data_IF_800100178918
#
_entry.id   IF_800100178918
#
_cell.length_a   1.000
_cell.length_b   1.000
_cell.length_c   1.000
_cell.angle_alpha   90.00
_cell.angle_beta   90.00
_cell.angle_gamma   90.00
#
_symmetry.space_group_name_H-M   'P 1'
#
loop_
_entity.id
_entity.type
_entity.pdbx_description
1 polymer ?
#
# COMPACT_ATOMS: atom_id res chain seq x y z
N UNK A 1 -16.98 -10.19 3.35
CA UNK A 1 -16.29 -9.46 4.58
C UNK A 1 -15.31 -10.41 5.42
N UNK A 2 -16.47 -10.51 6.53
CA UNK A 2 -15.77 -11.72 7.22
C UNK A 2 -14.98 -13.18 7.11
N UNK A 3 -14.44 -13.09 5.87
CA UNK A 3 -13.60 -14.26 5.22
C UNK A 3 -11.96 -13.31 5.16
N UNK A 4 -12.21 -12.21 4.43
CA UNK A 4 -11.02 -11.64 4.75
C UNK A 4 -10.40 -10.96 5.77
N UNK A 5 -11.32 -10.37 6.86
CA UNK A 5 -10.91 -10.06 8.40
C UNK A 5 -10.12 -11.51 8.55
N UNK A 6 -10.66 -12.73 8.84
CA UNK A 6 -10.55 -13.75 9.15
C UNK A 6 -9.01 -14.42 8.67
N UNK A 7 -8.67 -13.76 7.05
CA UNK A 7 -7.60 -14.19 6.39
C UNK A 7 -6.43 -13.42 6.96
N UNK A 8 -6.73 -11.65 6.80
CA UNK A 8 -5.86 -10.94 7.48
C UNK A 8 -5.51 -11.23 9.03
N UNK A 9 -6.69 -12.20 10.11
CA UNK A 9 -6.29 -12.54 11.36
C UNK A 9 -5.57 -13.68 11.39
N UNK A 10 -5.36 -14.60 10.27
CA UNK A 10 -4.94 -15.94 10.02
C UNK A 10 -3.25 -15.86 9.64
N UNK A 11 -3.06 -14.50 9.12
CA UNK A 11 -1.16 -13.79 8.33
C UNK A 11 -1.14 -13.16 9.58
N UNK A 12 -1.55 -12.43 10.62
CA UNK A 12 -1.37 -12.14 11.87
C UNK A 12 -0.84 -12.64 12.42
N UNK A 13 -1.44 -14.25 13.23
CA UNK A 13 -1.50 -15.26 14.10
C UNK A 13 0.19 -15.71 14.05
N UNK A 14 0.63 -15.83 12.33
CA UNK A 14 1.93 -16.60 11.27
C UNK A 14 2.90 -15.46 12.08
N UNK A 15 2.41 -14.50 12.48
CA UNK A 15 3.75 -13.62 12.90
C UNK A 15 4.16 -13.04 13.76
N UNK A 16 3.27 -14.33 15.13
CA UNK A 16 3.76 -13.45 16.27
C UNK A 16 5.14 -14.69 16.36
N UNK A 17 5.41 -14.88 15.90
CA UNK A 17 6.59 -16.13 15.87
C UNK A 17 7.95 -15.85 15.49
N UNK A 18 8.30 -14.47 14.60
CA UNK A 18 9.48 -14.19 13.96
C UNK A 18 9.59 -12.43 14.24
N UNK A 19 9.58 -12.01 15.06
CA UNK A 19 9.93 -10.74 15.23
C UNK A 19 10.98 -9.99 14.40
N UNK A 20 11.88 -10.76 13.98
CA UNK A 20 12.64 -10.14 13.34
C UNK A 20 12.80 -10.70 12.05
N UNK A 21 12.04 -11.21 11.12
CA UNK A 21 11.31 -11.53 10.07
C UNK A 21 10.40 -10.05 9.50
N UNK A 22 9.75 -9.83 10.58
CA UNK A 22 8.38 -8.71 10.43
C UNK A 22 9.35 -7.91 10.54
N UNK A 23 10.07 -6.79 10.88
CA UNK A 23 11.23 -6.13 10.94
C UNK A 23 11.86 -6.08 9.64
N UNK A 24 12.55 -6.95 9.13
CA UNK A 24 12.86 -6.75 7.87
C UNK A 24 11.41 -6.40 6.45
N UNK A 25 10.72 -7.37 6.87
CA UNK A 25 9.75 -6.88 5.67
C UNK A 25 8.70 -5.43 5.63
N UNK A 26 8.73 -4.72 7.11
CA UNK A 26 8.60 -2.97 7.06
C UNK A 26 9.92 -2.85 6.76
N UNK A 27 11.10 -3.02 6.88
CA UNK A 27 12.12 -2.25 5.94
C UNK A 27 11.69 -2.10 4.66
N UNK A 28 11.83 -3.61 3.79
CA UNK A 28 11.14 -3.73 2.37
C UNK A 28 10.35 -2.79 1.52
N UNK A 29 9.16 -2.55 2.98
CA UNK A 29 8.00 -2.19 2.31
C UNK A 29 8.11 -0.65 2.66
N UNK A 30 9.08 -0.07 3.37
CA UNK A 30 9.83 0.87 3.38
C UNK A 30 10.17 1.65 2.27
N UNK A 31 11.18 0.67 1.57
CA UNK A 31 12.13 1.20 0.66
C UNK A 31 11.02 0.99 -0.67
N UNK A 32 10.33 0.35 -0.78
CA UNK A 32 9.43 -0.28 -1.59
C UNK A 32 8.18 1.15 -1.57
N UNK A 33 7.76 1.76 -0.93
CA UNK A 33 6.88 3.02 -0.35
C UNK A 33 7.97 4.17 -1.07
N UNK A 34 9.71 4.05 -0.94
CA UNK A 34 10.26 5.21 -0.89
C UNK A 34 10.19 5.53 -2.49
N UNK A 35 10.40 4.00 -3.12
CA UNK A 35 10.57 4.33 -4.69
C UNK A 35 9.20 4.48 -5.16
N UNK A 36 8.24 4.25 -4.78
CA UNK A 36 7.09 4.36 -5.33
C UNK A 36 6.56 5.65 -5.40
N UNK A 37 7.29 6.45 -4.19
CA UNK A 37 6.99 8.06 -4.08
C UNK A 37 7.68 8.75 -5.11
N UNK A 38 9.00 8.31 -4.91
CA UNK A 38 10.03 8.31 -6.41
C UNK A 38 9.36 8.68 -7.61
N UNK A 39 8.76 7.79 -8.43
CA UNK A 39 8.06 7.26 -9.67
C UNK A 39 7.11 8.35 -9.50
N UNK A 40 6.22 8.31 -8.50
CA UNK A 40 5.06 9.24 -8.20
C UNK A 40 5.53 10.58 -8.52
N UNK A 41 6.39 11.61 -8.09
CA UNK A 41 7.08 12.94 -8.24
C UNK A 41 7.86 12.70 -9.81
N UNK A 42 8.06 11.83 -10.32
CA UNK A 42 8.78 11.85 -11.50
C UNK A 42 7.84 11.63 -12.71
N UNK A 43 6.53 11.40 -12.30
CA UNK A 43 5.39 11.50 -13.49
C UNK A 43 4.86 12.75 -13.89
N UNK A 44 4.86 12.70 -15.69
CA UNK A 44 4.44 13.44 -16.41
C UNK A 44 3.71 13.26 -17.18
N UNK A 45 2.19 14.26 -17.35
CA UNK A 45 1.60 14.13 -18.08
C UNK A 45 2.20 13.66 -19.85
N UNK A 46 1.47 12.99 -20.71
CA UNK A 46 2.23 12.92 -21.76
C UNK A 46 1.40 13.50 -22.91
N UNK A 47 -0.02 14.46 -22.56
CA UNK A 47 -0.63 14.63 -22.94
C UNK A 47 -2.26 14.00 -24.02
N UNK A 48 -1.93 12.39 -23.81
CA UNK A 48 -2.97 12.12 -24.24
C UNK A 48 -3.74 11.30 -23.41
N UNK A 49 -5.13 11.61 -23.37
CA UNK A 49 -6.32 11.27 -22.17
C UNK A 49 -6.16 9.88 -21.73
N UNK A 50 -5.78 8.82 -22.23
CA UNK A 50 -6.17 7.42 -22.35
C UNK A 50 -4.87 6.81 -21.46
N UNK A 51 -3.53 7.67 -21.73
CA UNK A 51 -2.32 7.36 -21.48
C UNK A 51 -1.88 8.11 -20.17
N UNK A 52 -2.62 9.41 -20.07
CA UNK A 52 -3.00 10.09 -18.69
C UNK A 52 -3.45 9.66 -17.72
N UNK A 53 -4.65 9.43 -18.15
CA UNK A 53 -5.79 8.78 -17.34
C UNK A 53 -5.40 7.31 -16.81
N UNK A 54 -4.39 6.24 -17.16
CA UNK A 54 -3.93 5.52 -16.76
C UNK A 54 -2.55 5.55 -15.69
N UNK A 55 -1.99 6.80 -16.04
CA UNK A 55 -1.07 7.03 -15.51
C UNK A 55 -1.70 7.85 -13.82
N UNK A 56 -2.29 8.91 -13.73
CA UNK A 56 -3.46 8.98 -12.88
C UNK A 56 -3.76 7.85 -11.87
N UNK A 57 -4.00 6.73 -12.45
CA UNK A 57 -5.05 5.54 -11.82
C UNK A 57 -3.75 5.05 -11.25
N UNK A 58 -2.86 4.55 -11.90
CA UNK A 58 -1.63 4.09 -11.43
C UNK A 58 -1.03 4.53 -10.32
N UNK A 59 -0.64 6.51 -10.49
CA UNK A 59 -0.18 6.81 -8.93
C UNK A 59 -1.29 6.84 -8.01
N UNK A 60 -2.37 6.87 -8.05
CA UNK A 60 -3.33 6.96 -6.95
C UNK A 60 -3.39 5.92 -6.61
N UNK A 61 -2.93 4.60 -6.83
CA UNK A 61 -3.12 3.58 -6.62
C UNK A 61 -1.62 3.25 -5.03
N UNK A 62 -0.99 3.74 -5.86
CA UNK A 62 0.74 3.86 -5.31
C UNK A 62 0.85 4.52 -4.13
N UNK A 63 -0.33 5.81 -4.31
CA UNK A 63 -0.23 6.79 -2.73
C UNK A 63 -1.52 5.99 -1.59
N UNK A 64 -2.24 5.21 -2.08
CA UNK A 64 -2.79 4.46 -1.36
C UNK A 64 -1.95 3.19 -0.82
N UNK A 65 -0.91 2.86 -1.29
CA UNK A 65 -0.02 1.78 -1.04
C UNK A 65 0.63 2.45 0.30
N UNK A 66 1.75 3.43 -0.07
CA UNK A 66 2.13 4.65 0.64
C UNK A 66 1.73 4.40 1.66
N UNK A 67 0.61 5.15 1.70
CA UNK A 67 -0.21 5.41 3.31
C UNK A 67 -0.54 4.10 3.72
N UNK A 68 -1.10 3.13 2.92
CA UNK A 68 -1.15 1.97 4.15
C UNK A 68 0.16 1.15 4.72
N UNK A 69 1.05 1.32 3.99
CA UNK A 69 2.40 0.71 3.91
C UNK A 69 2.97 1.63 5.87
N UNK A 70 2.59 2.70 5.89
CA UNK A 70 3.14 3.57 7.06
C UNK A 70 2.23 3.29 8.36
N UNK A 71 0.83 3.15 8.19
CA UNK A 71 0.01 2.76 8.40
C UNK A 71 0.14 1.49 9.36
N UNK A 72 0.23 0.34 8.52
CA UNK A 72 0.90 -0.67 9.46
C UNK A 72 1.89 -0.99 9.77
N UNK A 73 2.92 -0.03 9.45
CA UNK A 73 4.12 0.07 10.95
C UNK A 73 4.11 0.47 11.76
N UNK A 74 2.94 1.76 11.89
CA UNK A 74 2.39 2.12 13.34
C UNK A 74 1.77 1.50 14.06
N UNK A 75 0.66 0.72 13.39
CA UNK A 75 0.00 -0.16 14.19
C UNK A 75 0.43 -1.48 14.36
N UNK A 76 1.73 -2.07 13.82
CA UNK A 76 2.53 -2.89 14.38
C UNK A 76 3.40 -2.76 15.29
N UNK A 77 3.94 -1.50 15.65
CA UNK A 77 4.58 -0.97 16.48
C UNK A 77 3.72 -0.55 18.09
N UNK A 78 2.76 -0.23 17.66
CA UNK A 78 2.01 0.12 18.93
C UNK A 78 1.31 -1.64 19.61
N UNK A 79 0.98 -2.74 18.58
CA UNK A 79 0.84 -3.98 18.85
C UNK A 79 1.96 -4.66 19.45
N UNK A 80 2.97 -4.82 19.34
CA UNK A 80 4.58 -4.48 20.03
C UNK A 80 5.05 -4.02 21.49
N UNK A 81 4.25 -2.51 21.05
CA UNK A 81 4.75 -1.83 22.58
C UNK A 81 6.15 -0.90 22.14
N UNK A 82 6.35 -0.38 20.94
CA UNK A 82 7.79 0.28 20.26
C UNK A 82 7.48 1.70 19.83
N UNK A 83 8.07 2.54 20.29
CA UNK A 83 8.14 3.65 19.90
C UNK A 83 8.24 3.88 18.24
N UNK A 84 8.48 5.13 17.93
CA UNK A 84 8.28 5.64 16.29
C UNK A 84 10.47 5.28 16.75
N UNK A 85 10.89 5.55 17.42
CA UNK A 85 12.42 5.34 17.50
C UNK A 85 12.96 3.93 17.69
N UNK A 86 12.12 2.85 17.55
CA UNK A 86 12.27 1.56 18.17
C UNK A 86 12.23 1.26 19.50
N UNK A 87 12.11 2.42 20.62
CA UNK A 87 12.34 1.88 21.93
C UNK A 87 11.08 1.17 22.79
N UNK A 88 11.59 0.39 23.18
CA UNK A 88 10.13 -0.28 24.20
C UNK A 88 9.36 0.40 25.15
N UNK A 89 8.25 0.55 25.20
CA UNK A 89 7.25 2.00 25.52
C UNK A 89 6.33 0.62 25.97
N UNK A 90 5.84 0.36 27.27
CA UNK A 90 4.77 -0.46 27.86
C UNK A 90 3.24 0.63 27.84
N UNK A 91 3.73 1.93 27.84
CA UNK A 91 2.55 3.01 27.99
C UNK A 91 1.76 2.69 26.66
N UNK A 92 2.35 2.57 25.81
CA UNK A 92 1.58 2.35 24.51
C UNK A 92 0.52 1.72 24.18
N UNK A 93 -0.81 2.56 24.21
CA UNK A 93 -1.65 2.04 23.59
C UNK A 93 -1.46 0.93 22.90
N UNK A 94 -2.17 -0.37 22.29
CA UNK A 94 -2.14 -1.24 21.29
C UNK A 94 -3.38 -0.76 20.37
N UNK A 95 -3.14 -0.77 19.15
CA UNK A 95 -4.52 -0.82 18.33
C UNK A 95 -5.68 -1.65 18.60
N UNK A 96 -6.92 -1.10 18.77
CA UNK A 96 -8.02 -1.60 18.80
C UNK A 96 -8.76 -2.89 17.69
N UNK A 97 -9.87 -3.46 17.59
CA UNK A 97 -9.78 -4.27 16.78
C UNK A 97 -10.92 -3.38 15.63
N UNK A 98 -11.33 -2.50 15.93
CA UNK A 98 -12.19 -1.46 15.29
C UNK A 98 -10.76 -0.81 14.08
N UNK A 99 -10.17 -0.26 15.13
CA UNK A 99 -8.66 0.00 14.27
C UNK A 99 -8.19 -0.90 12.89
N UNK A 100 -7.95 -2.14 13.48
CA UNK A 100 -7.66 -3.27 12.13
C UNK A 100 -8.97 -3.56 11.22
N UNK A 101 -10.07 -3.51 12.23
CA UNK A 101 -11.25 -3.39 10.40
C UNK A 101 -11.04 -2.07 9.65
N UNK A 102 -10.65 -0.97 10.40
CA UNK A 102 -10.87 -0.05 9.33
C UNK A 102 -9.40 0.03 8.21
N UNK A 103 -8.45 -0.55 9.02
CA UNK A 103 -7.13 -0.93 8.01
C UNK A 103 -7.57 -1.87 7.04
N UNK A 104 -8.07 -2.86 7.73
CA UNK A 104 -8.38 -3.38 6.56
C UNK A 104 -9.16 -3.40 4.93
N UNK A 105 -10.27 -2.26 5.82
CA UNK A 105 -11.07 -1.61 4.80
C UNK A 105 -10.34 -0.61 3.58
N UNK A 106 -9.03 0.09 4.05
CA UNK A 106 -8.36 1.09 3.33
C UNK A 106 -7.63 -0.02 2.20
N UNK A 107 -6.71 -1.01 2.83
CA UNK A 107 -6.09 -1.92 1.73
C UNK A 107 -7.43 -2.68 0.91
N UNK A 108 -8.72 -3.15 1.05
CA UNK A 108 -9.25 -3.01 0.12
C UNK A 108 -10.08 -1.80 -1.17
N UNK A 109 -10.01 -1.06 -0.36
CA UNK A 109 -9.92 0.34 -1.37
C UNK A 109 -8.67 0.13 -1.98
N UNK A 110 -7.48 0.18 -1.37
CA UNK A 110 -6.19 0.05 -2.20
C UNK A 110 -6.11 -0.78 -3.81
N UNK A 111 -6.75 -2.51 -3.26
CA UNK A 111 -7.01 -3.25 -4.16
C UNK A 111 -7.84 -2.99 -5.57
N UNK A 112 -9.08 -2.56 -4.98
CA UNK A 112 -9.90 -1.63 -6.37
C UNK A 112 -9.41 -0.49 -6.81
N UNK A 113 -8.14 0.18 -6.12
CA UNK A 113 -7.73 0.73 -7.32
C UNK A 113 -6.66 0.31 -7.90
N UNK A 114 -5.77 -0.40 -7.63
CA UNK A 114 -5.24 -1.41 -8.69
C UNK A 114 -5.89 -1.82 -9.44
N UNK A 115 -7.07 -2.69 -9.57
CA UNK A 115 -7.86 -3.02 -10.53
C UNK A 115 -8.18 -1.51 -11.27
N UNK A 116 -9.08 -0.65 -10.80
CA UNK A 116 -9.24 0.22 -11.35
C UNK A 116 -7.68 0.71 -12.60
N UNK A 117 -6.99 0.76 -12.48
CA UNK A 117 -5.62 1.37 -13.23
C UNK A 117 -5.76 -0.16 -14.16
N UNK A 118 -5.69 -1.90 -13.71
CA UNK A 118 -5.37 -2.72 -14.59
C UNK A 118 -6.72 -2.26 -15.80
N UNK A 119 -7.80 -1.99 -15.34
CA UNK A 119 -8.53 -2.11 -16.75
C UNK A 119 -8.71 -0.96 -17.77
N UNK A 120 -7.50 0.20 -17.29
CA UNK A 120 -7.18 1.24 -18.33
C UNK A 120 -5.88 0.72 -19.30
N UNK A 121 -4.95 -0.41 -19.02
CA UNK A 121 -3.78 -0.84 -19.67
C UNK A 121 -4.01 -1.19 -20.69
N UNK A 122 -5.12 -1.82 -21.61
CA UNK A 122 -5.52 -1.78 -22.80
C UNK A 122 -5.37 -0.47 -23.57
N UNK A 123 -6.08 0.24 -22.75
CA UNK A 123 -6.67 1.70 -24.09
C UNK A 123 -5.33 2.96 -23.87
N UNK A 124 -4.63 2.12 -22.88
CA UNK A 124 -3.27 3.48 -22.94
C UNK A 124 -2.23 2.45 -23.44
N UNK A 125 -1.95 1.43 -23.85
CA UNK A 125 -1.26 0.37 -24.87
C UNK A 125 -1.81 0.94 -26.16
N UNK A 126 -3.00 0.94 -26.41
CA UNK A 126 -2.92 1.36 -27.74
C UNK A 126 -3.15 2.53 -28.35
N UNK A 127 -3.27 3.49 -27.54
CA UNK A 127 -3.59 5.06 -27.62
C UNK A 127 -1.44 5.41 -27.61
N UNK A 128 -0.57 4.61 -26.72
CA UNK A 128 0.63 5.00 -26.81
C UNK A 128 1.52 4.39 -28.45
N UNK A 129 1.03 3.11 -29.04
CA UNK A 129 1.12 2.66 -30.22
C UNK A 129 0.66 3.64 -31.15
N UNK A 130 -0.04 4.49 -31.48
CA UNK A 130 -0.38 5.65 -31.99
C UNK A 130 0.56 6.29 -32.21
N UNK A 131 0.70 6.88 -30.98
CA UNK A 131 1.52 8.16 -30.68
C UNK A 131 3.28 7.96 -31.37
N UNK A 132 3.52 6.42 -31.12
CA UNK A 132 4.89 6.00 -31.99
C UNK A 132 5.35 6.00 -33.97
N UNK A 133 3.77 5.44 -33.74
CA UNK A 133 3.57 5.78 -35.24
C UNK A 133 3.12 6.92 -36.10
N UNK A 134 3.05 8.30 -35.67
CA UNK A 134 2.89 9.52 -35.95
C UNK A 134 4.63 9.64 -35.95
#
# INVERSE_FOLDING_TARGET
MKKYVLMLMSLFMMVCSANAQIKDDIQKSKERAAKLQALCNDYKTSGSANVDGYGDAVKNAAVLAIANSVQLENMYKREIGETQDGVTDVTITKPTLDEWVTFAATVAGEAASIKAATDKVQAAADEAKKMIEE
#
